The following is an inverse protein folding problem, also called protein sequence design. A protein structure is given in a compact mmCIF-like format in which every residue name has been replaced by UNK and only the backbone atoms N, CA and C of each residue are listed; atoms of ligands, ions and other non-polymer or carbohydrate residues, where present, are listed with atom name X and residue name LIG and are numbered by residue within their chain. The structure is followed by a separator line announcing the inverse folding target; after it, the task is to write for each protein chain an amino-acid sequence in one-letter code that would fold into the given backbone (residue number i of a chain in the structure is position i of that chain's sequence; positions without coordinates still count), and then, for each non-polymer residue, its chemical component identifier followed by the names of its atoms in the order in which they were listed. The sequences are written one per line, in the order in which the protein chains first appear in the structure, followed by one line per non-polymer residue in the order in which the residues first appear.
data_IF_818579585710
#
_entry.id   IF_818579585710
#
_cell.length_a   1.000
_cell.length_b   1.000
_cell.length_c   1.000
_cell.angle_alpha   90.00
_cell.angle_beta   90.00
_cell.angle_gamma   90.00
#
_symmetry.space_group_name_H-M   'P 1'
#
loop_
_entity.id
_entity.type
_entity.pdbx_description
1 polymer ?
#
# COMPACT_ATOMS: atom_id res chain seq x y z
N UNK A 1 -6.19 1.21 4.51
CA UNK A 1 -5.98 1.00 5.81
C UNK A 1 -6.08 0.15 6.41
N UNK A 2 -5.04 -0.38 7.51
CA UNK A 2 -5.20 -1.99 7.41
C UNK A 2 -5.26 -2.83 8.65
N UNK A 3 -5.89 -3.83 8.97
CA UNK A 3 -6.04 -4.51 10.43
C UNK A 3 -4.92 -3.55 11.55
N UNK A 4 -3.77 -3.38 11.46
CA UNK A 4 -3.07 -3.26 12.65
C UNK A 4 -2.82 -1.93 12.43
N UNK A 5 -3.96 -0.89 11.57
CA UNK A 5 -4.18 0.53 12.08
C UNK A 5 -3.27 1.35 11.11
N UNK A 6 -2.39 1.11 9.92
CA UNK A 6 -1.72 1.61 9.11
C UNK A 6 -2.49 2.00 7.95
N UNK A 7 -2.05 3.61 7.49
CA UNK A 7 -2.98 4.13 6.77
C UNK A 7 -2.44 4.65 5.73
N UNK A 8 -2.35 4.75 4.45
CA UNK A 8 -1.82 5.29 3.49
C UNK A 8 -2.53 5.79 2.19
N UNK A 9 -2.15 6.95 1.67
CA UNK A 9 -3.21 7.41 0.93
C UNK A 9 -2.31 7.09 -0.73
N UNK A 10 -2.88 6.71 -1.68
CA UNK A 10 -2.22 6.71 -3.11
C UNK A 10 -3.06 6.98 -4.04
N UNK A 11 -2.45 7.32 -5.07
CA UNK A 11 -3.48 7.28 -6.41
C UNK A 11 -3.57 6.60 -7.07
N UNK A 12 -4.75 6.27 -7.57
CA UNK A 12 -5.53 5.00 -8.05
C UNK A 12 -4.64 3.86 -9.16
N UNK A 13 -3.74 4.72 -9.95
CA UNK A 13 -2.73 4.14 -10.55
C UNK A 13 -1.71 3.24 -9.77
N UNK A 14 -1.00 3.97 -8.67
CA UNK A 14 0.33 3.45 -8.16
C UNK A 14 -0.37 2.02 -7.74
N UNK A 15 1.23 1.31 -7.90
CA UNK A 15 1.04 -0.27 -7.89
C UNK A 15 1.60 -0.90 -6.73
N UNK A 16 1.00 -1.42 -5.73
CA UNK A 16 0.98 -2.17 -4.40
C UNK A 16 1.66 -3.82 -4.79
N UNK A 17 2.79 -4.05 -3.67
CA UNK A 17 2.47 -5.30 -3.39
C UNK A 17 1.94 -5.72 -2.55
N UNK A 18 0.98 -6.96 -3.45
CA UNK A 18 0.18 -8.00 -2.42
C UNK A 18 0.69 -9.51 -2.41
N UNK A 19 0.65 -9.93 -1.17
CA UNK A 19 0.98 -10.82 -0.93
C UNK A 19 0.51 -12.39 -2.18
N UNK A 20 -0.64 -11.89 -2.14
CA UNK A 20 -1.56 -13.25 -3.42
C UNK A 20 -0.45 -12.93 -4.26
N UNK A 21 0.27 -13.93 -4.53
CA UNK A 21 1.43 -14.36 -5.74
C UNK A 21 2.87 -13.64 -5.94
N UNK A 22 2.93 -12.32 -5.16
CA UNK A 22 3.68 -12.07 -4.69
C UNK A 22 4.04 -10.98 -6.24
N UNK A 23 2.81 -10.38 -6.53
CA UNK A 23 2.38 -9.38 -7.87
C UNK A 23 2.21 -8.31 -7.18
N UNK A 24 2.63 -7.02 -8.48
CA UNK A 24 1.81 -5.63 -8.25
C UNK A 24 0.87 -5.13 -8.64
N UNK A 25 -0.01 -4.77 -8.05
CA UNK A 25 -1.74 -4.48 -8.38
C UNK A 25 -1.60 -3.04 -8.01
N UNK A 26 -2.55 -2.36 -9.25
CA UNK A 26 -3.22 -0.70 -8.74
C UNK A 26 -3.79 -0.40 -7.66
N UNK A 27 -3.40 0.44 -6.89
CA UNK A 27 -4.06 0.66 -5.64
C UNK A 27 -5.21 0.51 -5.68
N UNK A 28 -6.13 1.29 -6.67
CA UNK A 28 -7.81 1.15 -6.78
C UNK A 28 -7.77 -0.18 -7.13
N UNK A 29 -7.45 -1.63 -7.11
CA UNK A 29 -7.42 -2.64 -7.74
C UNK A 29 -7.71 -3.81 -6.24
N UNK A 30 -7.04 -3.03 -5.09
CA UNK A 30 -7.19 -3.72 -3.25
C UNK A 30 -8.37 -2.95 -3.43
N UNK A 31 -8.75 -4.51 -2.44
CA UNK A 31 -10.07 -4.77 -1.76
C UNK A 31 -9.70 -4.66 -0.46
N UNK A 32 -11.01 -4.88 0.49
CA UNK A 32 -11.08 -4.90 2.01
C UNK A 32 -10.78 -6.89 2.17
N UNK A 33 -9.70 -7.17 2.71
CA UNK A 33 -9.16 -8.36 3.06
C UNK A 33 -8.33 -8.37 2.27
N UNK A 34 -7.01 -7.80 1.12
CA UNK A 34 -6.81 -7.94 0.76
C UNK A 34 -5.02 -8.06 1.22
N UNK A 35 -4.25 -9.12 1.13
CA UNK A 35 -2.93 -9.30 2.09
C UNK A 35 -2.05 -7.69 1.72
N UNK A 36 -1.75 -7.15 1.97
CA UNK A 36 -0.42 -5.98 1.86
C UNK A 36 0.64 -6.10 2.79
N UNK A 37 2.05 -5.57 2.26
CA UNK A 37 3.29 -5.88 3.21
C UNK A 37 3.40 -4.73 3.52
N UNK A 38 3.15 -4.25 5.24
CA UNK A 38 3.98 -2.90 5.72
C UNK A 38 5.60 -3.40 6.39
N UNK A 39 5.96 -2.18 6.98
CA UNK A 39 7.60 -2.82 7.17
C UNK A 39 6.90 -2.47 8.85
N UNK A 40 7.24 -2.87 9.81
CA UNK A 40 7.22 -3.64 11.01
C UNK A 40 8.34 -3.89 11.54
N UNK A 41 8.93 -3.43 12.43
CA UNK A 41 10.12 -3.81 14.13
C UNK A 41 11.13 -4.05 12.72
N UNK A 42 11.43 -3.92 11.75
CA UNK A 42 12.59 -3.71 10.68
C UNK A 42 12.35 -5.08 9.73
N UNK A 43 11.15 -5.63 9.71
CA UNK A 43 10.41 -6.53 8.70
C UNK A 43 9.37 -6.19 8.24
N UNK A 44 9.41 -6.81 7.05
CA UNK A 44 7.86 -6.72 6.17
C UNK A 44 7.45 -8.15 6.81
N UNK A 45 6.29 -7.22 6.65
CA UNK A 45 4.75 -8.08 7.58
C UNK A 45 3.65 -8.09 7.04
N UNK A 46 2.97 -9.26 6.49
CA UNK A 46 1.65 -9.48 5.74
C UNK A 46 0.62 -9.36 6.38
N UNK A 47 0.07 -7.92 6.16
CA UNK A 47 -1.55 -7.77 6.76
C UNK A 47 -2.61 -7.62 6.22
N UNK A 48 -4.01 -7.87 6.65
CA UNK A 48 -4.86 -7.46 5.89
C UNK A 48 -5.32 -5.81 5.88
N UNK A 49 -6.21 -6.36 4.31
CA UNK A 49 -6.48 -4.72 4.36
C UNK A 49 -8.15 -4.45 4.80
N UNK A 50 -8.28 -3.79 5.90
CA UNK A 50 -9.36 -3.53 6.55
C UNK A 50 -10.45 -2.42 5.82
N UNK A 51 -10.09 -1.28 5.52
CA UNK A 51 -10.76 -0.39 4.75
C UNK A 51 -10.30 0.26 3.90
N UNK A 52 -10.99 0.40 2.65
CA UNK A 52 -10.81 0.75 1.14
C UNK A 52 -11.39 1.73 0.83
N UNK A 53 -10.81 3.39 0.68
CA UNK A 53 -11.98 4.60 0.57
C UNK A 53 -11.37 5.22 -0.52
N UNK A 54 -12.13 5.65 -1.27
CA UNK A 54 -11.45 6.62 -2.61
C UNK A 54 -11.91 8.18 -1.90
N UNK A 55 -11.20 8.83 -1.95
CA UNK A 55 -11.01 10.57 -1.89
C UNK A 55 -10.32 11.12 -2.71
N UNK A 56 -11.01 12.54 -2.87
CA UNK A 56 -10.28 13.44 -4.36
C UNK A 56 -9.35 14.01 -3.50
N UNK A 57 -8.07 14.25 -3.84
CA UNK A 57 -7.52 14.83 -3.14
C UNK A 57 -6.74 15.49 -4.33
N UNK A 58 -6.29 17.38 -4.20
CA UNK A 58 -4.82 18.24 -4.35
C UNK A 58 -3.78 17.81 -4.68
N UNK A 59 -2.69 17.52 -5.54
CA UNK A 59 -1.56 17.68 -5.29
C UNK A 59 -1.18 15.65 -4.73
N UNK A 60 0.11 15.40 -5.80
CA UNK A 60 0.99 14.03 -5.00
C UNK A 60 1.84 13.97 -5.23
N UNK A 61 2.93 13.06 -4.64
CA UNK A 61 3.81 13.34 -4.75
C UNK A 61 4.44 11.68 -5.30
N UNK A 62 5.28 11.47 -5.86
CA UNK A 62 6.12 10.65 -6.34
C UNK A 62 7.50 10.33 -6.36
N UNK A 63 8.10 10.02 -5.17
CA UNK A 63 9.56 9.87 -5.03
C UNK A 63 9.73 8.35 -5.73
N UNK A 64 11.16 8.75 -6.45
CA UNK A 64 12.04 7.94 -7.24
C UNK A 64 12.93 7.19 -6.25
N UNK A 65 13.25 5.61 -6.32
CA UNK A 65 14.43 5.33 -5.16
C UNK A 65 14.98 4.81 -5.91
N UNK A 66 16.43 4.57 -5.85
CA UNK A 66 17.25 3.47 -6.67
C UNK A 66 16.59 2.02 -6.85
N UNK A 67 16.03 1.72 -6.21
CA UNK A 67 15.09 0.00 -6.07
C UNK A 67 13.72 0.73 -7.16
N UNK A 68 13.32 1.69 -7.35
CA UNK A 68 12.33 1.68 -8.00
C UNK A 68 10.96 1.42 -6.92
N UNK A 69 11.16 1.10 -5.42
CA UNK A 69 10.28 1.24 -4.85
C UNK A 69 9.91 2.25 -3.28
N UNK A 70 9.30 2.44 -3.03
CA UNK A 70 9.09 3.66 -1.87
C UNK A 70 8.33 2.73 -0.55
N UNK A 71 9.21 2.77 0.27
CA UNK A 71 8.28 2.07 1.68
C UNK A 71 8.26 3.23 2.53
N UNK A 72 7.12 3.65 2.77
CA UNK A 72 6.21 4.22 3.40
C UNK A 72 6.84 3.76 5.16
N UNK A 73 7.22 4.80 6.05
CA UNK A 73 7.47 4.12 7.37
C UNK A 73 6.47 5.41 7.92
N UNK A 74 5.55 4.86 9.08
CA UNK A 74 4.35 4.91 10.41
C UNK A 74 5.00 5.61 11.22
#
# INVERSE_FOLDING_TARGET
ETETGHRVSLTGNHFIAVNHNNHFVPANQIKTHDMVFIHSQGKLQSVSVRNVSEQYKVGYFTPMTSQGKVFFFF
#
